data_IF_919924596865
#
_entry.id   IF_919924596865
#
_cell.length_a   1.000
_cell.length_b   1.000
_cell.length_c   1.000
_cell.angle_alpha   90.00
_cell.angle_beta   90.00
_cell.angle_gamma   90.00
#
_symmetry.space_group_name_H-M   'P 1'
#
loop_
_entity.id
_entity.type
_entity.pdbx_description
1 polymer ?
#
# COMPACT_ATOMS: atom_id res chain seq x y z
N UNK A 1 -4.97 20.73 1.21
CA UNK A 1 -4.12 19.55 0.53
C UNK A 1 -2.64 20.28 0.76
N UNK A 2 -1.53 19.28 1.29
CA UNK A 2 -0.04 19.85 1.45
C UNK A 2 0.66 19.11 3.01
N UNK A 3 0.76 17.98 2.91
CA UNK A 3 1.54 17.30 3.91
C UNK A 3 2.87 16.32 3.24
N UNK A 4 2.75 16.13 1.98
CA UNK A 4 3.60 15.26 1.44
C UNK A 4 5.07 15.78 1.95
N UNK A 5 5.26 15.56 3.07
CA UNK A 5 6.75 15.14 3.09
C UNK A 5 7.70 14.99 2.15
N UNK A 6 8.87 14.90 2.10
CA UNK A 6 9.69 14.29 0.45
C UNK A 6 10.07 12.55 0.99
N UNK A 7 9.64 12.65 2.84
CA UNK A 7 9.78 11.39 3.55
C UNK A 7 8.40 10.14 3.15
N UNK A 8 7.20 11.11 2.83
CA UNK A 8 6.48 10.29 2.60
C UNK A 8 6.57 9.81 1.36
N UNK A 9 6.41 10.94 0.45
CA UNK A 9 6.31 10.35 -0.66
C UNK A 9 7.54 9.40 -1.86
N UNK A 10 8.80 9.34 -0.85
CA UNK A 10 9.96 8.21 -1.24
C UNK A 10 9.61 6.94 -0.52
N UNK A 11 8.53 7.03 0.64
CA UNK A 11 8.29 5.78 1.37
C UNK A 11 6.92 5.19 0.69
N UNK A 12 5.95 5.85 0.13
CA UNK A 12 5.04 5.59 -0.67
C UNK A 12 5.32 4.68 -2.18
N UNK A 13 6.71 5.48 -2.84
CA UNK A 13 7.23 5.04 -3.87
C UNK A 13 7.85 3.74 -3.44
N UNK A 14 8.56 3.51 -2.53
CA UNK A 14 9.23 2.00 -1.53
C UNK A 14 8.54 1.11 -2.18
N UNK A 15 7.06 1.56 -1.12
CA UNK A 15 6.24 0.29 -1.41
C UNK A 15 5.43 0.03 -2.34
N UNK A 16 5.46 0.86 -3.15
CA UNK A 16 4.75 0.46 -4.72
C UNK A 16 6.09 -0.13 -5.31
N UNK A 17 7.06 0.12 -5.22
CA UNK A 17 8.31 -0.92 -5.65
C UNK A 17 8.48 -2.24 -5.34
N UNK A 18 8.03 -2.23 -4.00
CA UNK A 18 8.84 -3.59 -3.01
C UNK A 18 7.63 -4.54 -3.42
N UNK A 19 5.65 -4.17 -2.57
CA UNK A 19 5.01 -4.52 -2.68
C UNK A 19 4.47 -5.27 -3.96
N UNK A 20 4.29 -3.83 -5.02
CA UNK A 20 3.75 -4.06 -5.95
C UNK A 20 4.67 -4.23 -7.43
N UNK A 21 5.87 -4.50 -7.31
CA UNK A 21 6.53 -4.47 -8.21
C UNK A 21 6.65 -4.07 -9.59
N UNK A 22 6.19 -2.35 -9.14
CA UNK A 22 6.40 -1.65 -10.16
C UNK A 22 7.80 -1.14 -9.99
N UNK A 23 7.91 -0.31 -11.52
CA UNK A 23 9.50 -0.12 -11.57
C UNK A 23 9.26 1.60 -11.64
N UNK A 24 10.55 2.34 -10.94
CA UNK A 24 10.65 3.42 -10.50
C UNK A 24 10.81 4.63 -11.95
N UNK A 25 10.28 3.88 -12.93
CA UNK A 25 10.15 4.88 -14.20
C UNK A 25 8.67 4.68 -14.25
N UNK A 26 7.69 3.65 -14.40
CA UNK A 26 6.00 3.65 -13.81
C UNK A 26 6.03 4.60 -12.76
N UNK A 27 6.53 4.48 -11.64
CA UNK A 27 6.07 5.27 -10.42
C UNK A 27 6.46 6.86 -11.02
N UNK A 28 7.34 7.14 -11.35
CA UNK A 28 7.73 8.45 -11.65
C UNK A 28 6.77 9.24 -13.04
N UNK A 29 6.15 8.38 -13.91
CA UNK A 29 5.22 8.76 -15.19
C UNK A 29 4.03 8.86 -14.82
N UNK A 30 3.90 8.01 -13.42
CA UNK A 30 2.45 7.84 -13.19
C UNK A 30 1.62 9.16 -13.03
N UNK A 31 0.55 9.31 -13.67
CA UNK A 31 -0.41 10.59 -13.65
C UNK A 31 -0.93 10.63 -12.36
N UNK A 32 -1.03 12.09 -11.78
CA UNK A 32 -1.24 12.66 -10.22
C UNK A 32 -2.29 11.52 -9.49
N UNK A 33 -3.54 11.01 -10.73
CA UNK A 33 -4.99 10.39 -10.43
C UNK A 33 -4.38 9.25 -10.41
N UNK A 34 -3.88 8.31 -10.94
CA UNK A 34 -3.63 6.90 -11.14
C UNK A 34 -2.87 6.55 -9.76
N UNK A 35 -1.74 7.61 -9.08
CA UNK A 35 -1.29 7.48 -8.06
C UNK A 35 -2.12 6.95 -6.79
N UNK A 36 -3.00 8.03 -6.64
CA UNK A 36 -4.56 8.25 -5.53
C UNK A 36 -5.02 6.60 -5.44
N UNK A 37 -5.74 6.20 -7.15
CA UNK A 37 -6.50 5.19 -6.62
C UNK A 37 -5.31 3.76 -6.52
N UNK A 38 -4.21 3.70 -6.72
CA UNK A 38 -3.49 2.89 -6.61
C UNK A 38 -2.58 2.60 -5.11
N UNK A 39 -2.47 3.68 -4.73
CA UNK A 39 -2.39 3.83 -3.39
C UNK A 39 -3.55 3.44 -2.61
N UNK A 40 -4.90 3.90 -2.82
CA UNK A 40 -6.33 3.51 -2.21
C UNK A 40 -6.46 2.07 -2.05
N UNK A 41 -6.09 1.42 -3.36
CA UNK A 41 -6.28 -0.25 -3.40
C UNK A 41 -5.17 -0.74 -2.70
N UNK A 42 -4.15 -0.32 -2.47
CA UNK A 42 -2.66 -1.24 -1.64
C UNK A 42 -3.35 -1.01 -0.12
N UNK A 43 -4.05 -0.24 0.25
CA UNK A 43 -3.91 0.63 1.49
C UNK A 43 -5.91 -0.66 1.65
N UNK A 44 -6.60 -0.72 0.93
CA UNK A 44 -7.83 -1.88 1.08
C UNK A 44 -6.92 -3.24 1.20
N UNK A 45 -6.19 -3.41 0.22
CA UNK A 45 -5.22 -5.03 0.06
C UNK A 45 -4.71 -5.01 1.22
N UNK A 46 -3.63 -4.16 2.02
CA UNK A 46 -3.53 -4.18 3.81
C UNK A 46 -4.74 -4.15 4.91
N UNK A 47 -5.58 -3.62 4.52
CA UNK A 47 -6.68 -4.00 5.48
C UNK A 47 -7.02 -5.20 5.50
N UNK A 48 -7.79 -5.91 4.51
CA UNK A 48 -7.82 -7.11 4.19
C UNK A 48 -7.12 -8.22 4.80
N UNK A 49 -5.62 -7.98 4.30
CA UNK A 49 -4.65 -9.43 5.19
C UNK A 49 -4.41 -9.24 6.40
N UNK A 50 -4.48 -7.65 6.98
CA UNK A 50 -4.50 -7.56 8.83
C UNK A 50 -6.06 -8.41 9.15
N UNK A 51 -7.34 -8.31 8.46
CA UNK A 51 -8.38 -8.92 8.92
C UNK A 51 -8.07 -10.59 9.15
N UNK A 52 -7.43 -10.90 7.63
CA UNK A 52 -7.35 -12.23 7.57
C UNK A 52 -6.33 -13.21 8.88
N UNK A 53 -5.45 -11.92 9.06
CA UNK A 53 -4.31 -12.38 10.07
C UNK A 53 -5.27 -12.44 11.46
N UNK A 54 -6.14 -11.59 11.51
CA UNK A 54 -6.92 -11.45 13.30
C UNK A 54 -7.64 -12.42 13.56
N UNK A 55 -8.43 -13.42 11.86
CA UNK A 55 -9.51 -14.22 11.71
C UNK A 55 -8.53 -15.73 12.20
N UNK A 56 -7.32 -15.77 11.89
CA UNK A 56 -6.64 -16.48 11.39
C UNK A 56 -6.25 -17.03 13.22
N UNK A 57 -5.68 -16.11 13.92
CA UNK A 57 -5.82 -15.86 15.46
C UNK A 57 -6.61 -16.09 15.71
N UNK A 58 -8.25 -15.87 15.65
CA UNK A 58 -8.74 -16.15 16.54
C UNK A 58 -9.23 -17.26 16.12
N UNK A 59 -9.31 -18.00 14.97
CA UNK A 59 -9.31 -19.53 15.09
C UNK A 59 -8.52 -20.81 15.65
N UNK A 60 -7.08 -19.93 15.89
CA UNK A 60 -6.58 -21.03 16.54
C UNK A 60 -6.45 -20.96 17.63
N UNK A 61 -7.30 -19.89 18.37
CA UNK A 61 -7.44 -19.92 20.20
C UNK A 61 -8.43 -21.09 20.61
N UNK A 62 -9.43 -20.98 19.45
CA UNK A 62 -10.34 -21.78 19.69
C UNK A 62 -10.27 -23.08 19.47
N UNK A 63 -9.49 -23.87 18.90
CA UNK A 63 -9.01 -25.13 18.75
C UNK A 63 -7.91 -25.43 19.74
#
# INVERSE_FOLDING_TARGET
MGHDTLSGHIHTNYHLMVDANMSLDTINNMMPWERIVYVNLYIESLKKKKEEHEKQRAMARHG
#
